data_IF_889810651592
#
_entry.id   IF_889810651592
#
_cell.length_a   1.000
_cell.length_b   1.000
_cell.length_c   1.000
_cell.angle_alpha   90.00
_cell.angle_beta   90.00
_cell.angle_gamma   90.00
#
_symmetry.space_group_name_H-M   'P 1'
#
loop_
_entity.id
_entity.type
_entity.pdbx_description
1 polymer ?
#
# COMPACT_ATOMS: atom_id res chain seq x y z
N UNK A 1 66.58 -15.97 8.56
CA UNK A 1 67.08 -15.49 9.99
C UNK A 1 65.32 -15.14 10.33
N UNK A 2 65.09 -15.39 11.38
CA UNK A 2 64.92 -15.26 12.59
C UNK A 2 64.37 -13.65 12.94
N UNK A 3 63.12 -13.35 13.88
CA UNK A 3 62.60 -13.71 14.64
C UNK A 3 60.92 -12.44 14.92
N UNK A 4 59.99 -13.54 15.07
CA UNK A 4 59.58 -13.82 15.95
C UNK A 4 59.78 -12.56 17.11
N UNK A 5 58.37 -11.83 17.45
CA UNK A 5 57.93 -12.22 18.72
C UNK A 5 56.71 -10.97 18.84
N UNK A 6 54.97 -11.40 18.79
CA UNK A 6 54.13 -11.91 20.05
C UNK A 6 53.89 -11.48 21.21
N UNK A 7 52.24 -11.62 21.00
CA UNK A 7 51.72 -10.98 22.45
C UNK A 7 51.12 -9.71 22.69
N UNK A 8 50.03 -9.39 23.23
CA UNK A 8 48.60 -9.81 23.42
C UNK A 8 47.51 -9.17 23.57
N UNK A 9 46.39 -9.15 23.47
CA UNK A 9 45.09 -9.30 23.87
C UNK A 9 44.89 -7.55 24.77
N UNK A 10 43.74 -7.03 24.50
CA UNK A 10 42.33 -6.98 25.16
C UNK A 10 41.30 -5.77 24.68
N UNK A 11 40.08 -6.20 24.92
CA UNK A 11 39.10 -5.37 24.25
C UNK A 11 38.42 -3.86 25.06
N UNK A 12 37.93 -3.70 23.76
CA UNK A 12 36.64 -3.03 23.87
C UNK A 12 36.44 -1.17 23.91
N UNK A 13 35.42 -0.74 23.52
CA UNK A 13 35.12 0.60 24.19
C UNK A 13 34.93 2.14 22.83
N UNK A 14 33.87 2.23 22.56
CA UNK A 14 32.85 3.18 21.59
C UNK A 14 34.15 4.73 21.48
N UNK A 15 34.06 4.48 20.35
CA UNK A 15 34.03 6.14 19.35
C UNK A 15 34.54 7.21 18.67
N UNK A 16 34.39 7.59 17.47
CA UNK A 16 34.57 8.73 17.04
C UNK A 16 35.74 8.49 16.34
N UNK A 17 35.83 8.96 14.67
CA UNK A 17 36.86 9.65 13.70
C UNK A 17 36.23 9.67 12.54
N UNK A 18 35.67 10.93 12.11
CA UNK A 18 34.66 11.31 10.67
C UNK A 18 35.96 11.68 10.00
N UNK A 19 37.24 11.80 9.98
CA UNK A 19 37.76 12.95 9.11
C UNK A 19 38.61 11.73 7.65
N UNK A 20 38.30 10.47 7.72
CA UNK A 20 39.05 9.73 7.07
C UNK A 20 37.43 9.67 5.58
N UNK A 21 36.80 10.26 5.25
CA UNK A 21 35.02 10.24 4.91
C UNK A 21 35.86 11.89 3.52
N UNK A 22 36.54 12.74 4.25
CA UNK A 22 36.42 13.85 3.12
C UNK A 22 37.59 13.94 2.32
N UNK A 23 38.86 12.86 2.68
CA UNK A 23 39.81 12.65 1.63
C UNK A 23 39.72 12.20 0.72
N UNK A 24 38.55 11.20 0.42
CA UNK A 24 37.99 10.44 -0.92
C UNK A 24 37.27 11.17 -2.02
N UNK A 25 37.10 12.25 -1.10
CA UNK A 25 35.53 12.91 -1.95
C UNK A 25 36.50 13.55 -2.99
N UNK A 26 37.93 14.27 -1.90
CA UNK A 26 38.49 15.91 -2.86
C UNK A 26 39.57 15.28 -3.96
N UNK A 27 39.52 14.06 -3.88
CA UNK A 27 40.77 13.23 -4.99
C UNK A 27 40.34 12.80 -6.14
N UNK A 28 38.92 13.11 -6.63
CA UNK A 28 38.08 12.43 -7.56
C UNK A 28 38.80 13.45 -9.27
N UNK A 29 39.11 12.81 -10.29
CA UNK A 29 39.76 13.94 -10.94
C UNK A 29 38.45 14.69 -11.78
N UNK A 30 37.26 13.99 -11.88
CA UNK A 30 36.01 14.40 -12.69
C UNK A 30 35.23 15.54 -12.19
N UNK A 31 35.68 16.13 -10.80
CA UNK A 31 35.30 17.06 -10.41
C UNK A 31 35.37 19.02 -10.71
N UNK A 32 36.82 18.96 -10.93
CA UNK A 32 37.39 20.13 -11.31
C UNK A 32 36.96 20.49 -12.51
N UNK A 33 36.15 20.08 -13.33
CA UNK A 33 35.51 21.04 -14.87
C UNK A 33 34.10 21.51 -14.42
N UNK A 34 33.69 21.35 -13.33
CA UNK A 34 32.33 21.36 -12.96
C UNK A 34 32.54 23.20 -11.96
N UNK A 35 33.17 23.21 -11.32
CA UNK A 35 33.31 24.21 -10.65
C UNK A 35 33.91 25.84 -11.36
N UNK A 36 33.58 25.42 -12.57
CA UNK A 36 33.74 27.01 -12.76
C UNK A 36 32.56 27.50 -13.98
N UNK A 37 31.66 27.88 -13.18
CA UNK A 37 30.73 28.70 -13.09
C UNK A 37 29.88 29.13 -11.97
N UNK A 38 29.69 30.34 -11.88
CA UNK A 38 28.71 31.60 -10.58
C UNK A 38 29.65 31.46 -9.68
N UNK A 39 29.73 32.83 -8.72
CA UNK A 39 30.06 33.80 -7.83
C UNK A 39 28.85 32.79 -6.88
N UNK A 40 29.31 32.41 -5.79
CA UNK A 40 29.13 32.35 -4.35
C UNK A 40 29.04 30.92 -3.56
N UNK A 41 30.38 30.65 -3.44
CA UNK A 41 30.87 29.77 -2.64
C UNK A 41 30.36 30.24 -1.12
N UNK A 42 30.02 31.01 -0.78
CA UNK A 42 29.29 30.93 1.04
C UNK A 42 28.21 30.08 1.11
N UNK A 43 27.33 30.15 0.22
CA UNK A 43 25.97 29.20 -0.12
C UNK A 43 25.93 27.90 0.00
N UNK A 44 27.34 27.23 -1.09
CA UNK A 44 27.49 25.82 -1.05
C UNK A 44 28.25 25.59 0.19
N UNK A 45 28.97 26.31 0.66
CA UNK A 45 29.60 25.44 2.07
C UNK A 45 28.75 25.72 3.17
N UNK A 46 27.81 26.54 3.46
CA UNK A 46 26.61 26.43 4.36
C UNK A 46 25.24 25.17 4.18
N UNK A 47 25.39 24.82 2.90
CA UNK A 47 24.64 23.68 2.92
C UNK A 47 25.18 22.25 3.36
N UNK A 48 26.37 22.22 2.76
CA UNK A 48 27.28 21.12 3.07
C UNK A 48 28.11 20.96 4.74
N UNK A 49 27.64 22.07 5.19
CA UNK A 49 27.94 21.90 6.91
C UNK A 49 27.14 21.69 7.79
N UNK A 50 25.95 21.69 7.35
CA UNK A 50 24.63 21.74 8.20
C UNK A 50 24.86 20.24 8.67
N UNK A 51 25.51 20.02 9.88
CA UNK A 51 25.47 18.35 10.87
C UNK A 51 24.07 18.01 11.26
N UNK A 52 23.79 16.79 10.42
CA UNK A 52 22.11 16.60 10.75
C UNK A 52 21.80 17.17 12.17
N UNK A 53 20.92 17.98 12.38
CA UNK A 53 20.35 18.21 13.63
C UNK A 53 19.88 17.10 14.26
N UNK A 54 20.07 16.22 15.29
CA UNK A 54 19.16 15.15 15.93
C UNK A 54 17.70 15.15 15.57
N UNK A 55 17.00 14.60 15.06
CA UNK A 55 15.37 14.50 14.92
C UNK A 55 14.49 15.24 15.81
N UNK A 56 14.08 16.27 16.19
CA UNK A 56 13.61 16.20 17.04
C UNK A 56 11.52 16.19 17.10
N UNK A 57 11.34 15.65 15.96
CA UNK A 57 10.65 15.30 15.08
C UNK A 57 10.48 13.51 15.12
N UNK A 58 9.34 12.93 16.03
CA UNK A 58 9.74 11.51 16.03
C UNK A 58 8.60 10.78 14.99
N UNK A 59 7.76 11.65 14.45
CA UNK A 59 7.19 11.26 13.15
C UNK A 59 7.05 11.85 11.74
N UNK A 60 7.87 11.77 10.39
CA UNK A 60 7.46 12.20 9.72
C UNK A 60 6.30 11.02 9.01
N UNK A 61 5.09 11.57 8.51
CA UNK A 61 3.94 11.68 7.89
C UNK A 61 3.65 11.83 6.66
N UNK A 62 4.12 11.09 5.48
CA UNK A 62 3.95 11.38 3.75
C UNK A 62 3.20 11.26 3.42
N UNK A 63 2.05 11.90 2.50
CA UNK A 63 0.88 11.54 1.84
C UNK A 63 1.08 12.02 0.58
N UNK A 64 0.95 10.82 -0.50
CA UNK A 64 1.34 10.71 -1.82
C UNK A 64 -0.38 10.89 -2.40
N UNK A 65 -1.24 12.08 -2.75
CA UNK A 65 -2.31 12.48 -3.10
C UNK A 65 -2.72 12.73 -4.16
N UNK A 66 -2.83 11.77 -4.84
CA UNK A 66 -2.54 11.52 -6.62
C UNK A 66 -4.55 12.10 -7.28
N UNK A 67 -4.84 13.36 -6.73
CA UNK A 67 -6.55 13.72 -7.37
C UNK A 67 -6.20 14.01 -8.95
N UNK A 68 -5.21 13.65 -9.58
CA UNK A 68 -5.58 13.59 -11.02
C UNK A 68 -6.55 12.61 -11.63
N UNK A 69 -7.69 12.32 -10.89
CA UNK A 69 -8.06 11.52 -11.19
C UNK A 69 -9.64 11.48 -10.42
N UNK A 70 -11.15 10.93 -10.89
CA UNK A 70 -12.37 11.24 -11.05
C UNK A 70 -12.25 11.00 -9.46
N UNK A 71 -11.56 11.28 -8.77
CA UNK A 71 -12.05 11.41 -7.29
C UNK A 71 -11.23 12.67 -6.16
N UNK A 72 -10.83 13.36 -7.36
CA UNK A 72 -10.21 14.74 -6.73
C UNK A 72 -10.94 15.61 -5.91
N UNK A 73 -12.23 15.60 -5.85
CA UNK A 73 -13.01 16.26 -4.50
C UNK A 73 -12.90 15.58 -3.43
N UNK A 74 -12.57 14.63 -3.51
CA UNK A 74 -12.22 14.11 -2.59
C UNK A 74 -10.91 13.83 -1.42
N UNK A 75 -10.30 14.05 -2.54
CA UNK A 75 -8.65 14.83 -2.28
C UNK A 75 -8.40 16.27 -1.46
N UNK A 76 -9.48 16.83 -1.75
CA UNK A 76 -9.40 18.17 -1.32
C UNK A 76 -10.13 17.96 0.43
N UNK A 77 -11.14 17.60 0.26
CA UNK A 77 -12.09 17.37 1.60
C UNK A 77 -11.06 16.09 2.26
N UNK A 78 -10.06 15.13 2.08
CA UNK A 78 -9.02 14.78 2.88
C UNK A 78 -7.80 15.71 3.06
N UNK A 79 -7.62 16.33 2.40
CA UNK A 79 -7.06 17.71 2.62
C UNK A 79 -6.86 18.84 4.39
N UNK A 80 -8.21 19.34 3.65
CA UNK A 80 -9.08 19.84 4.79
C UNK A 80 -9.32 18.58 6.12
N UNK A 81 -9.36 17.41 6.00
CA UNK A 81 -9.47 16.94 7.05
C UNK A 81 -7.96 16.38 7.82
N UNK A 82 -6.98 16.86 7.03
CA UNK A 82 -5.56 17.08 7.58
C UNK A 82 -5.47 17.91 8.23
N UNK A 83 -5.51 19.54 7.95
CA UNK A 83 -5.80 20.29 8.90
C UNK A 83 -6.43 20.70 9.60
N UNK A 84 -7.43 20.00 10.19
CA UNK A 84 -8.24 20.06 11.07
C UNK A 84 -7.48 19.79 12.17
N UNK A 85 -6.25 19.06 12.11
CA UNK A 85 -5.03 18.53 13.46
C UNK A 85 -3.83 19.24 13.14
N UNK A 86 -3.03 19.27 11.48
CA UNK A 86 -2.04 19.62 11.15
C UNK A 86 -0.71 19.29 11.85
N UNK A 87 0.87 19.10 11.23
CA UNK A 87 1.89 19.21 12.06
C UNK A 87 2.20 19.84 13.04
N UNK A 88 2.67 19.23 14.21
CA UNK A 88 3.50 19.96 15.28
C UNK A 88 5.07 19.80 15.14
N UNK A 89 5.67 20.03 16.60
CA UNK A 89 7.15 19.84 16.82
C UNK A 89 7.79 17.79 16.51
N UNK A 90 6.71 17.40 17.39
CA UNK A 90 7.05 15.84 17.19
C UNK A 90 6.21 14.98 16.40
N UNK A 91 5.52 15.46 15.44
CA UNK A 91 4.69 15.18 13.95
C UNK A 91 4.51 15.93 12.99
N UNK A 92 5.26 15.65 11.55
CA UNK A 92 5.43 16.74 10.78
C UNK A 92 4.58 15.68 9.23
N UNK A 93 3.22 16.41 8.49
CA UNK A 93 2.62 15.98 8.24
C UNK A 93 2.74 17.10 6.82
N UNK A 94 3.26 15.74 5.76
CA UNK A 94 3.56 16.78 4.20
C UNK A 94 2.71 15.73 3.15
N UNK A 95 2.33 16.83 2.51
CA UNK A 95 1.25 15.93 1.58
C UNK A 95 1.89 16.66 0.30
N UNK A 96 1.91 15.62 -1.06
CA UNK A 96 2.10 15.61 -2.39
C UNK A 96 0.81 15.84 -3.08
N UNK A 97 0.07 16.85 -3.45
CA UNK A 97 -1.00 16.53 -3.92
C UNK A 97 -0.91 17.12 -5.70
N UNK A 98 -2.22 16.35 -5.92
CA UNK A 98 -2.05 16.26 -7.88
C UNK A 98 -4.07 16.88 -7.61
N UNK A 99 -3.79 17.70 -8.81
CA UNK A 99 -5.14 18.30 -9.08
C UNK A 99 -4.84 18.26 -11.10
N UNK A 100 -6.15 18.00 -11.21
CA UNK A 100 -6.39 17.81 -12.65
C UNK A 100 -7.52 19.22 -13.74
N UNK A 101 -8.06 19.05 -14.52
CA UNK A 101 -9.20 19.82 -14.92
C UNK A 101 -9.47 19.21 -16.07
N UNK A 102 -11.00 18.98 -16.64
CA UNK A 102 -11.51 18.72 -17.88
C UNK A 102 -12.00 16.93 -17.64
N UNK A 103 -11.80 16.57 -16.11
CA UNK A 103 -11.90 14.99 -16.67
C UNK A 103 -13.16 14.74 -15.69
N UNK A 104 -13.59 13.16 -15.18
CA UNK A 104 -14.86 13.62 -14.97
C UNK A 104 -14.64 13.58 -13.52
N UNK A 105 -15.76 14.38 -13.10
CA UNK A 105 -16.07 15.08 -11.22
C UNK A 105 -15.10 16.37 -11.07
N UNK A 106 -14.33 16.96 -12.02
CA UNK A 106 -13.56 17.65 -12.02
C UNK A 106 -14.31 18.95 -11.07
N UNK A 107 -13.73 19.65 -10.55
CA UNK A 107 -13.56 20.79 -9.67
C UNK A 107 -13.43 22.49 -9.56
N UNK A 108 -13.80 23.21 -9.84
CA UNK A 108 -13.80 24.70 -9.21
C UNK A 108 -13.09 24.65 -7.60
N UNK A 109 -13.25 24.25 -6.99
CA UNK A 109 -13.26 24.22 -5.52
C UNK A 109 -11.70 24.47 -5.69
N UNK A 110 -11.35 25.44 -4.25
CA UNK A 110 -9.56 25.52 -4.02
C UNK A 110 -8.88 26.49 -5.21
N UNK A 111 -9.92 27.54 -5.71
CA UNK A 111 -9.69 28.04 -6.45
C UNK A 111 -9.55 27.47 -8.17
N UNK A 112 -9.13 26.42 -8.57
CA UNK A 112 -9.43 25.71 -9.70
C UNK A 112 -7.94 25.81 -10.29
N UNK A 113 -7.43 25.42 -9.42
CA UNK A 113 -5.90 25.31 -9.34
C UNK A 113 -5.05 23.66 -10.15
N UNK A 114 -4.91 23.71 -11.44
CA UNK A 114 -4.30 22.01 -11.67
C UNK A 114 -2.27 22.11 -11.62
N UNK A 115 -1.51 20.89 -11.50
CA UNK A 115 -0.95 20.08 -11.52
C UNK A 115 -0.48 19.27 -10.41
N UNK A 116 0.63 19.41 -9.79
CA UNK A 116 0.98 19.17 -8.51
C UNK A 116 1.85 20.06 -7.61
N UNK A 117 1.35 20.06 -6.14
CA UNK A 117 1.57 21.20 -5.40
C UNK A 117 2.07 20.12 -4.41
N UNK A 118 3.48 20.94 -3.30
CA UNK A 118 3.49 20.41 -2.16
C UNK A 118 3.51 21.26 -0.97
N UNK A 119 2.72 20.42 0.30
CA UNK A 119 2.37 21.56 1.42
C UNK A 119 2.84 20.50 2.35
N UNK A 120 3.41 21.37 3.55
CA UNK A 120 3.19 21.35 4.88
C UNK A 120 1.89 21.91 5.41
N UNK A 121 1.38 20.78 6.10
CA UNK A 121 -0.01 20.95 7.02
C UNK A 121 -0.16 21.40 7.59
N UNK A 122 -0.74 22.40 7.82
CA UNK A 122 -1.00 23.03 9.06
C UNK A 122 -2.17 23.41 9.33
N UNK A 123 -2.20 23.39 11.11
CA UNK A 123 -3.83 23.57 11.47
C UNK A 123 -4.47 24.89 11.04
N UNK A 124 -5.59 24.25 10.84
CA UNK A 124 -6.74 25.70 10.66
C UNK A 124 -8.17 24.55 10.89
N UNK A 125 -9.26 25.68 10.64
CA UNK A 125 -10.76 24.96 11.11
C UNK A 125 -11.46 25.22 10.09
N UNK A 126 -11.10 25.41 9.06
CA UNK A 126 -11.98 25.79 6.90
C UNK A 126 -11.89 24.17 7.03
N UNK A 127 -13.07 23.46 6.98
CA UNK A 127 -13.16 22.82 6.08
C UNK A 127 -13.58 22.64 4.68
N UNK A 128 -13.43 23.88 3.81
CA UNK A 128 -14.40 23.98 2.61
C UNK A 128 -12.87 24.45 2.42
N UNK A 129 -11.72 25.05 2.94
CA UNK A 129 -10.31 25.73 1.82
C UNK A 129 -9.18 24.86 2.30
N UNK A 130 -8.36 24.92 1.20
CA UNK A 130 -7.18 24.27 2.16
C UNK A 130 -6.53 25.92 2.33
N UNK A 131 -5.64 25.51 3.47
CA UNK A 131 -4.85 26.54 4.41
C UNK A 131 -3.37 26.94 4.53
N UNK A 132 -3.05 25.28 4.48
CA UNK A 132 -1.42 24.91 4.16
C UNK A 132 -0.65 25.77 3.43
N UNK A 133 0.47 25.76 3.70
CA UNK A 133 1.41 27.13 2.32
C UNK A 133 1.73 25.88 1.60
N UNK A 134 1.37 26.34 0.37
CA UNK A 134 2.60 25.98 -0.64
C UNK A 134 3.70 26.03 -0.45
N UNK A 135 4.68 24.77 -0.65
CA UNK A 135 5.88 24.63 -0.15
C UNK A 135 6.64 24.52 -1.98
N UNK A 136 5.94 24.17 -2.80
CA UNK A 136 6.27 23.75 -4.21
C UNK A 136 5.12 24.07 -4.91
N UNK A 137 5.49 24.16 -6.20
CA UNK A 137 4.85 23.90 -7.22
C UNK A 137 5.37 23.33 -8.37
N UNK A 138 5.06 21.95 -8.54
CA UNK A 138 5.71 21.29 -9.35
C UNK A 138 5.21 21.04 -11.00
N UNK A 139 4.41 22.20 -11.44
CA UNK A 139 3.83 22.13 -12.62
C UNK A 139 3.12 20.36 -12.81
N UNK A 140 2.93 20.08 -14.28
CA UNK A 140 2.19 18.72 -14.51
C UNK A 140 3.09 17.70 -14.60
N UNK A 141 3.54 17.34 -13.04
CA UNK A 141 3.80 15.73 -12.98
C UNK A 141 3.11 15.19 -12.89
N UNK A 142 3.66 13.84 -13.66
CA UNK A 142 2.92 12.29 -13.37
C UNK A 142 3.29 11.73 -12.21
N UNK A 143 1.74 11.65 -11.80
CA UNK A 143 1.41 10.96 -10.48
C UNK A 143 1.69 9.26 -9.97
N UNK A 144 1.08 8.81 -11.56
CA UNK A 144 1.07 7.95 -11.77
C UNK A 144 2.80 7.46 -12.23
N UNK A 145 3.49 7.90 -12.20
CA UNK A 145 4.97 7.64 -12.42
C UNK A 145 5.68 7.52 -10.84
N UNK A 146 6.20 5.88 -10.66
CA UNK A 146 7.03 5.40 -9.18
C UNK A 146 7.78 6.24 -9.27
N UNK A 147 8.40 7.26 -9.61
CA UNK A 147 10.09 8.00 -10.17
C UNK A 147 9.14 9.58 -8.94
N UNK A 148 8.15 9.80 -9.58
CA UNK A 148 7.19 11.08 -8.62
C UNK A 148 7.50 10.91 -7.01
N UNK A 149 7.03 9.32 -6.90
CA UNK A 149 6.56 9.17 -5.04
C UNK A 149 8.23 8.75 -4.76
N UNK A 150 9.02 8.72 -5.53
CA UNK A 150 10.28 8.40 -4.90
C UNK A 150 11.12 10.13 -4.25
N UNK A 151 10.83 10.50 -5.54
CA UNK A 151 11.20 12.26 -5.44
C UNK A 151 10.57 12.55 -4.57
N UNK A 152 9.57 12.35 -4.44
CA UNK A 152 8.62 12.91 -3.11
C UNK A 152 9.11 12.71 -1.64
N UNK A 153 9.62 11.20 -1.40
CA UNK A 153 9.70 10.78 0.09
C UNK A 153 11.49 11.12 -0.04
N UNK A 154 11.80 11.35 -0.93
CA UNK A 154 13.70 11.85 -0.63
C UNK A 154 13.50 13.63 -0.49
N UNK A 155 12.35 14.21 -1.14
CA UNK A 155 12.34 15.81 -0.79
C UNK A 155 11.56 15.85 0.95
N UNK A 156 11.08 15.01 1.25
CA UNK A 156 9.84 14.86 2.45
C UNK A 156 11.56 14.58 3.42
N UNK A 157 12.33 13.47 3.01
CA UNK A 157 13.12 12.90 4.26
C UNK A 157 14.29 14.01 4.11
N UNK A 158 14.50 14.75 3.48
CA UNK A 158 15.81 15.99 3.10
C UNK A 158 15.12 16.97 3.94
N UNK A 159 13.86 17.44 4.06
CA UNK A 159 13.08 18.52 4.77
C UNK A 159 12.74 18.66 6.11
N UNK A 160 12.16 17.00 6.26
CA UNK A 160 11.69 16.85 7.49
C UNK A 160 12.13 15.47 8.60
N UNK A 161 13.38 15.54 8.27
CA UNK A 161 14.29 14.60 9.30
C UNK A 161 13.17 13.99 10.65
N UNK A 162 12.81 12.77 11.56
CA UNK A 162 12.22 12.00 11.91
C UNK A 162 12.36 10.75 12.06
N UNK A 163 12.65 10.48 13.19
CA UNK A 163 12.94 8.87 13.68
C UNK A 163 12.20 7.57 13.11
N UNK A 164 10.86 8.13 12.61
CA UNK A 164 10.02 7.22 12.01
C UNK A 164 9.71 7.85 10.90
N UNK A 165 9.16 6.73 9.86
CA UNK A 165 8.54 7.50 8.48
C UNK A 165 7.18 6.73 8.19
N UNK A 166 6.41 7.20 8.05
CA UNK A 166 5.00 6.94 7.43
C UNK A 166 5.40 7.88 5.47
N UNK A 167 4.38 6.39 4.87
CA UNK A 167 4.22 6.58 3.55
C UNK A 167 2.65 5.95 3.66
N UNK A 168 1.70 7.32 3.22
CA UNK A 168 0.17 6.75 2.37
C UNK A 168 0.44 7.20 0.89
N UNK A 169 -0.14 6.04 0.37
CA UNK A 169 -0.56 6.21 -0.78
C UNK A 169 -1.94 6.31 -1.48
N UNK A 170 -2.32 7.42 -2.04
CA UNK A 170 -4.32 7.96 -1.97
C UNK A 170 -4.04 7.78 -3.33
N UNK A 171 -5.42 7.21 -3.94
CA UNK A 171 -5.91 7.15 -5.06
C UNK A 171 -6.72 5.53 -4.97
N UNK A 172 -6.83 5.52 -6.23
CA UNK A 172 -7.92 4.15 -6.98
C UNK A 172 -6.48 3.37 -6.63
N UNK A 173 -7.05 1.99 -6.39
CA UNK A 173 -6.16 0.58 -6.01
C UNK A 173 -6.84 -0.31 -7.19
N UNK A 174 -6.11 -1.18 -7.35
CA UNK A 174 -6.26 -2.69 -7.88
C UNK A 174 -6.04 -4.02 -7.38
N UNK A 175 -5.60 -3.46 -6.58
CA UNK A 175 -4.61 -5.14 -5.69
C UNK A 175 -3.28 -5.20 -7.09
N UNK A 176 -3.36 -6.72 -7.42
CA UNK A 176 -2.02 -7.24 -8.39
C UNK A 176 -1.97 -6.92 -9.74
N UNK A 177 -3.42 -6.81 -10.00
CA UNK A 177 -4.34 -7.32 -11.44
C UNK A 177 -3.24 -5.56 -12.50
N UNK A 178 -3.72 -5.44 -13.22
CA UNK A 178 -3.10 -4.48 -14.15
C UNK A 178 -4.31 -4.21 -15.60
N UNK A 179 -5.83 -3.86 -15.51
CA UNK A 179 -6.17 -3.68 -16.03
C UNK A 179 -6.40 -3.41 -17.82
N UNK A 180 -6.54 -4.17 -18.71
CA UNK A 180 -6.86 -3.77 -19.92
C UNK A 180 -7.81 -2.80 -19.98
N UNK A 181 -7.51 -1.40 -21.15
CA UNK A 181 -8.56 -0.22 -21.39
C UNK A 181 -9.60 -0.96 -22.48
N UNK A 182 -10.65 -0.14 -22.02
CA UNK A 182 -11.57 -1.18 -22.65
C UNK A 182 -11.56 -0.28 -24.26
N UNK A 183 -11.44 -1.17 -25.32
CA UNK A 183 -10.93 -0.14 -26.34
C UNK A 183 -12.57 0.66 -26.29
N UNK A 184 -12.62 2.14 -26.91
CA UNK A 184 -14.22 2.64 -27.23
C UNK A 184 -14.57 1.57 -28.24
N UNK A 185 -15.24 1.30 -28.33
CA UNK A 185 -16.69 0.61 -28.92
C UNK A 185 -17.95 1.83 -28.43
N UNK A 186 -17.91 2.92 -29.22
CA UNK A 186 -18.87 3.91 -29.45
C UNK A 186 -18.17 5.34 -28.45
N UNK A 187 -18.03 5.65 -28.67
CA UNK A 187 -16.99 7.05 -28.31
C UNK A 187 -16.60 8.18 -29.57
N UNK A 188 -17.68 9.23 -29.77
CA UNK A 188 -17.72 10.31 -30.85
C UNK A 188 -16.07 10.58 -31.03
N UNK A 189 -15.90 11.09 -32.52
CA UNK A 189 -15.09 11.33 -33.39
C UNK A 189 -14.40 12.99 -32.61
N UNK A 190 -14.74 13.68 -31.79
CA UNK A 190 -14.64 15.05 -31.85
C UNK A 190 -14.65 15.14 -29.99
N UNK A 191 -13.41 14.61 -29.65
CA UNK A 191 -12.63 15.21 -28.07
C UNK A 191 -13.01 14.26 -26.97
N UNK A 192 -11.87 13.49 -26.63
CA UNK A 192 -11.21 12.91 -25.33
C UNK A 192 -13.00 11.36 -24.80
N UNK A 193 -12.29 10.23 -24.78
CA UNK A 193 -11.71 9.81 -23.55
C UNK A 193 -10.55 9.40 -24.11
N UNK A 194 -9.14 9.73 -24.16
CA UNK A 194 -7.68 8.56 -24.19
C UNK A 194 -7.71 8.19 -22.56
N UNK A 195 -8.55 7.02 -22.12
CA UNK A 195 -8.45 6.01 -21.19
C UNK A 195 -6.92 5.23 -21.42
N UNK A 196 -5.58 5.91 -21.96
CA UNK A 196 -4.40 4.18 -21.87
C UNK A 196 -4.42 4.39 -20.19
N UNK A 197 -3.81 3.07 -19.99
CA UNK A 197 -3.19 2.38 -18.85
C UNK A 197 -3.86 1.51 -18.61
N UNK A 198 -3.33 0.40 -18.35
CA UNK A 198 -3.25 -0.65 -17.43
C UNK A 198 -3.64 -0.12 -15.66
N UNK A 199 -3.58 -0.56 -14.69
CA UNK A 199 -4.07 0.11 -13.61
C UNK A 199 -3.84 -0.82 -12.23
N UNK A 200 -3.22 -0.07 -11.53
CA UNK A 200 -2.59 -0.88 -10.02
C UNK A 200 -3.14 0.28 -8.61
N UNK A 201 -2.21 1.01 -8.78
CA UNK A 201 -2.33 2.20 -7.41
C UNK A 201 -2.54 3.32 -8.15
N UNK A 202 -2.37 5.01 -7.69
CA UNK A 202 -2.05 5.87 -7.96
C UNK A 202 -2.46 6.23 -9.29
N UNK A 203 -3.37 6.37 -10.02
CA UNK A 203 -4.05 6.54 -11.33
C UNK A 203 -4.20 7.94 -11.74
N UNK A 204 -2.73 8.79 -12.47
CA UNK A 204 -2.83 9.64 -13.24
C UNK A 204 -3.82 9.72 -14.30
N UNK A 205 -5.53 10.21 -14.56
CA UNK A 205 -5.80 10.07 -15.46
C UNK A 205 -5.60 11.19 -16.47
N UNK A 206 -5.02 12.25 -15.94
CA UNK A 206 -4.24 13.22 -16.97
C UNK A 206 -3.44 12.60 -18.05
N UNK A 207 -2.46 11.84 -17.57
CA UNK A 207 -1.50 10.93 -18.18
C UNK A 207 -1.71 9.82 -18.72
N UNK A 208 -2.94 8.99 -18.18
CA UNK A 208 -3.13 7.52 -18.30
C UNK A 208 -2.16 6.67 -17.42
N UNK A 209 -0.89 7.39 -17.15
CA UNK A 209 -0.09 6.35 -16.49
C UNK A 209 -0.41 5.59 -14.51
N UNK A 210 0.22 5.14 -13.89
CA UNK A 210 0.17 4.99 -13.03
C UNK A 210 1.09 3.85 -12.22
N UNK A 211 1.24 3.58 -10.83
CA UNK A 211 2.15 2.93 -10.00
C UNK A 211 1.44 1.38 -10.41
N UNK A 212 2.58 0.26 -11.22
CA UNK A 212 2.06 -1.26 -11.43
C UNK A 212 2.59 -1.72 -9.90
N UNK A 213 1.82 -2.47 -9.61
CA UNK A 213 2.46 -3.65 -8.54
C UNK A 213 3.84 -4.19 -8.81
N UNK A 214 4.39 -4.21 -10.20
CA UNK A 214 5.53 -4.53 -9.81
C UNK A 214 6.79 -3.19 -10.31
N UNK A 215 6.05 -2.39 -10.31
CA UNK A 215 6.90 -1.22 -10.20
C UNK A 215 7.02 -0.75 -8.60
N UNK A 216 6.02 -0.98 -7.67
CA UNK A 216 5.87 -0.10 -6.32
C UNK A 216 7.08 -0.55 -5.41
N UNK A 217 8.09 -1.62 -5.50
CA UNK A 217 9.57 -1.87 -4.86
C UNK A 217 10.12 -0.81 -5.14
N UNK A 218 10.21 -0.56 -6.05
CA UNK A 218 10.77 0.41 -7.31
C UNK A 218 10.75 2.22 -6.43
N UNK A 219 9.95 2.30 -5.82
CA UNK A 219 9.73 3.67 -5.13
C UNK A 219 10.38 3.32 -3.97
N UNK A 220 11.39 2.33 -3.37
CA UNK A 220 11.71 1.94 -1.87
C UNK A 220 13.37 2.12 -2.33
N UNK A 221 13.55 1.51 -3.60
CA UNK A 221 14.80 1.00 -4.00
C UNK A 221 15.86 2.54 -3.79
N UNK A 222 15.61 3.40 -3.85
CA UNK A 222 16.43 4.68 -3.82
C UNK A 222 15.90 5.84 -2.76
N UNK A 223 15.08 5.11 -2.06
CA UNK A 223 14.71 5.58 -0.87
C UNK A 223 15.16 5.37 0.55
N UNK A 224 14.92 3.89 0.45
CA UNK A 224 15.20 3.19 1.59
C UNK A 224 13.45 2.97 2.18
N UNK A 225 13.78 2.03 2.93
CA UNK A 225 12.23 1.72 3.77
C UNK A 225 11.54 2.68 4.91
N UNK A 226 10.28 2.25 4.60
CA UNK A 226 9.53 3.11 5.98
C UNK A 226 9.37 2.34 7.36
N UNK A 227 8.81 2.94 7.93
CA UNK A 227 8.71 2.34 9.75
C UNK A 227 6.79 1.86 8.99
N UNK A 228 6.48 2.64 8.48
CA UNK A 228 4.88 2.14 8.12
C UNK A 228 4.40 2.97 6.74
N UNK A 229 3.71 1.65 6.06
CA UNK A 229 3.22 2.21 4.47
C UNK A 229 1.84 1.86 4.92
N UNK A 230 0.96 2.62 4.66
CA UNK A 230 -0.53 2.74 3.91
C UNK A 230 -1.32 2.88 2.56
N UNK A 231 -1.80 1.67 2.46
CA UNK A 231 -2.28 2.26 1.10
C UNK A 231 -3.93 2.68 1.52
N UNK A 232 -4.43 4.25 1.24
CA UNK A 232 -5.99 4.68 0.97
C UNK A 232 -6.14 4.28 -0.45
N UNK A 233 -6.50 2.97 -0.66
CA UNK A 233 -6.97 2.42 -1.79
C UNK A 233 -7.54 1.49 -2.05
N UNK A 234 -8.23 0.72 -3.32
CA UNK A 234 -9.08 -0.25 -2.93
C UNK A 234 -7.90 -1.62 -3.26
N UNK A 235 -8.52 -2.69 -2.76
CA UNK A 235 -7.45 -4.16 -2.41
C UNK A 235 -5.86 -3.99 -2.65
N UNK A 236 -5.45 -3.36 -1.79
CA UNK A 236 -3.65 -3.14 -1.81
C UNK A 236 -3.36 -3.83 -0.36
N UNK A 237 -4.22 -4.73 0.01
CA UNK A 237 -4.29 -6.01 1.54
C UNK A 237 -4.02 -7.40 0.31
N UNK A 238 -3.31 -7.49 -0.60
CA UNK A 238 -3.27 -8.64 -1.01
C UNK A 238 -1.88 -9.36 -1.34
N UNK A 239 -1.92 -10.65 -1.09
CA UNK A 239 -0.86 -11.35 -0.81
C UNK A 239 0.53 -10.78 -1.75
N UNK A 240 0.30 -10.53 -3.19
CA UNK A 240 0.45 -10.46 -4.37
C UNK A 240 1.56 -9.01 -4.14
N UNK A 241 0.55 -8.15 -3.76
CA UNK A 241 0.65 -6.70 -3.28
C UNK A 241 2.22 -6.63 -2.32
N UNK A 242 1.62 -6.98 -0.94
CA UNK A 242 2.54 -7.16 0.12
C UNK A 242 3.67 -7.80 -0.06
N UNK A 243 3.81 -8.81 -1.02
CA UNK A 243 5.06 -9.18 -1.10
C UNK A 243 6.35 -8.71 -2.02
N UNK A 244 5.44 -7.22 -2.89
CA UNK A 244 6.56 -6.64 -3.86
C UNK A 244 7.24 -5.59 -2.29
N UNK A 245 6.47 -4.92 -1.82
CA UNK A 245 7.10 -4.48 -0.73
C UNK A 245 7.71 -4.49 0.31
N UNK A 246 7.68 -6.15 1.35
CA UNK A 246 7.54 -6.91 2.23
C UNK A 246 9.41 -6.21 2.67
N UNK A 247 10.40 -5.53 2.43
CA UNK A 247 11.33 -5.26 2.69
C UNK A 247 11.47 -3.90 2.49
N UNK A 248 10.69 -3.40 2.40
CA UNK A 248 10.24 -1.86 2.59
C UNK A 248 9.67 -1.32 3.08
N UNK A 249 8.98 -1.50 4.22
CA UNK A 249 7.89 -1.13 5.32
C UNK A 249 8.29 -2.37 6.35
N UNK A 250 7.90 -1.76 7.76
CA UNK A 250 7.96 -2.39 9.09
C UNK A 250 6.59 -3.01 9.27
N UNK A 251 5.64 -2.21 8.98
CA UNK A 251 3.86 -2.52 9.17
C UNK A 251 3.82 -1.86 7.34
N UNK A 252 2.27 -2.92 6.99
CA UNK A 252 1.82 -2.49 5.95
C UNK A 252 0.88 -2.57 6.36
N UNK A 253 -0.54 -1.39 6.29
CA UNK A 253 -1.77 -1.48 6.36
C UNK A 253 -2.47 -1.38 5.11
N UNK A 254 -3.90 -1.59 5.09
CA UNK A 254 -4.25 -1.53 3.75
C UNK A 254 -5.56 -2.55 3.25
N UNK A 255 -6.56 -2.52 2.35
CA UNK A 255 -7.78 -2.87 2.46
C UNK A 255 -7.66 -4.20 0.85
N UNK A 256 -8.43 -5.37 1.57
CA UNK A 256 -8.78 -6.26 1.16
C UNK A 256 -9.93 -6.02 0.20
N UNK A 257 -10.61 -5.11 0.23
CA UNK A 257 -11.97 -4.98 -0.24
C UNK A 257 -11.64 -3.67 -1.06
N UNK A 258 -12.46 -3.28 -1.51
CA UNK A 258 -13.02 -1.35 -2.29
C UNK A 258 -13.01 -0.85 -0.81
N UNK A 259 -12.26 0.31 -0.49
CA UNK A 259 -12.34 1.42 0.68
C UNK A 259 -13.41 2.49 0.47
N UNK A 260 -14.16 2.39 0.89
CA UNK A 260 -15.67 3.39 1.43
C UNK A 260 -15.02 4.67 1.20
N UNK A 261 -15.94 5.66 1.24
CA UNK A 261 -15.99 6.67 1.63
C UNK A 261 -16.70 7.43 2.37
N UNK A 262 -16.23 7.85 3.93
CA UNK A 262 -14.81 8.54 3.85
C UNK A 262 -13.82 7.30 4.31
N UNK A 263 -12.40 7.30 3.41
CA UNK A 263 -11.33 6.59 3.77
C UNK A 263 -11.20 6.18 4.97
N UNK A 264 -10.12 6.45 5.43
CA UNK A 264 -9.57 6.80 6.79
C UNK A 264 -9.78 7.41 7.99
N UNK A 265 -9.68 7.65 9.33
CA UNK A 265 -10.54 8.18 10.32
C UNK A 265 -9.27 9.14 10.12
N UNK A 266 -9.21 10.40 9.91
CA UNK A 266 -7.47 10.92 9.94
C UNK A 266 -7.10 11.84 11.96
N UNK A 267 -8.39 12.37 11.37
CA UNK A 267 -8.62 13.20 13.33
C UNK A 267 -8.28 12.78 14.02
N UNK A 268 -9.31 11.45 14.53
CA UNK A 268 -8.38 10.64 15.26
C UNK A 268 -7.46 9.19 15.64
N UNK A 269 -7.32 9.41 14.26
CA UNK A 269 -5.65 8.48 13.96
C UNK A 269 -4.90 9.54 14.57
N UNK A 270 -4.40 10.75 13.92
CA UNK A 270 -3.48 11.87 14.44
C UNK A 270 -3.68 12.42 15.40
N UNK A 271 -4.08 12.66 16.23
CA UNK A 271 -4.58 12.70 17.61
C UNK A 271 -4.34 11.77 18.46
N UNK A 272 -4.57 10.42 18.10
CA UNK A 272 -3.82 9.24 18.52
C UNK A 272 -2.01 9.09 18.71
N UNK A 273 -1.73 9.77 17.54
CA UNK A 273 -0.22 10.06 17.17
C UNK A 273 0.39 11.25 18.21
N UNK A 274 -0.57 12.19 18.08
CA UNK A 274 -0.30 13.28 18.70
C UNK A 274 -0.07 13.05 20.05
N UNK A 275 -0.66 12.51 20.70
CA UNK A 275 -0.98 11.95 22.08
C UNK A 275 -0.02 11.10 22.36
N UNK A 276 1.06 10.14 21.53
CA UNK A 276 1.68 9.00 21.76
C UNK A 276 3.02 9.41 20.56
N UNK A 277 3.74 10.27 20.34
CA UNK A 277 4.58 10.30 19.39
C UNK A 277 5.69 9.32 19.79
N UNK A 278 5.66 8.63 20.50
CA UNK A 278 6.96 7.32 20.64
C UNK A 278 6.61 6.21 20.25
N UNK A 279 5.07 6.08 19.81
CA UNK A 279 4.52 4.87 19.04
C UNK A 279 5.37 4.37 18.23
N UNK A 280 5.54 2.92 17.94
CA UNK A 280 6.31 1.99 17.54
C UNK A 280 5.11 2.27 16.32
N UNK A 281 6.17 1.65 14.72
CA UNK A 281 5.30 1.46 13.65
C UNK A 281 3.79 0.34 13.92
N UNK A 282 4.23 -0.92 14.77
CA UNK A 282 3.07 -1.81 15.05
C UNK A 282 1.96 -0.93 16.30
N UNK A 283 2.51 0.20 16.75
CA UNK A 283 1.23 0.65 17.69
C UNK A 283 0.02 1.95 16.44
N UNK A 284 1.22 2.54 15.99
CA UNK A 284 0.16 2.98 14.66
C UNK A 284 -0.56 2.71 13.73
N UNK A 285 0.44 1.57 13.45
CA UNK A 285 -0.33 0.61 12.24
C UNK A 285 -2.08 0.12 13.39
N UNK A 286 -1.65 -0.50 14.72
CA UNK A 286 -2.65 -0.75 15.09
C UNK A 286 -3.82 0.91 15.57
N UNK A 287 -3.66 1.75 15.42
CA UNK A 287 -4.20 2.74 15.71
C UNK A 287 -5.05 3.01 14.69
N UNK A 288 -4.02 3.10 13.34
CA UNK A 288 -5.15 3.63 12.02
C UNK A 288 -5.93 2.66 11.90
N UNK A 289 -6.30 1.62 12.32
CA UNK A 289 -6.58 0.32 11.79
C UNK A 289 -8.14 0.14 12.33
N UNK A 290 -8.05 0.42 14.22
CA UNK A 290 -8.77 0.45 15.11
C UNK A 290 -9.89 1.88 14.94
N UNK A 291 -9.20 3.32 14.50
CA UNK A 291 -9.79 4.31 14.15
C UNK A 291 -10.65 4.53 12.53
N UNK A 292 -10.25 3.64 11.93
CA UNK A 292 -11.39 3.09 10.48
C UNK A 292 -12.24 2.30 11.33
N UNK A 293 -12.07 1.15 12.17
CA UNK A 293 -13.37 0.71 12.46
C UNK A 293 -14.05 1.52 13.48
N UNK A 294 -13.65 2.40 14.31
CA UNK A 294 -14.21 3.37 14.75
C UNK A 294 -14.94 4.46 14.25
N UNK A 295 -14.68 4.60 13.12
CA UNK A 295 -15.58 5.66 12.39
C UNK A 295 -16.72 5.19 11.59
N UNK A 296 -16.39 3.75 11.21
CA UNK A 296 -17.23 3.15 10.18
C UNK A 296 -18.64 2.27 11.30
N UNK A 297 -18.17 2.17 12.10
CA UNK A 297 -19.27 2.02 13.43
C UNK A 297 -20.16 3.12 14.08
N UNK A 298 -19.85 4.23 13.56
CA UNK A 298 -20.70 5.50 13.93
C UNK A 298 -22.21 5.25 12.93
N UNK A 299 -23.38 5.50 13.50
CA UNK A 299 -24.29 5.26 13.47
C UNK A 299 -24.53 5.80 11.24
N UNK A 300 -24.38 7.00 10.74
CA UNK A 300 -23.99 7.60 9.54
C UNK A 300 -23.54 6.26 8.84
N UNK A 301 -22.06 6.22 9.09
CA UNK A 301 -21.43 5.46 7.98
C UNK A 301 -21.91 3.88 8.41
N UNK A 302 -22.39 2.84 9.41
CA UNK A 302 -22.65 1.74 9.40
C UNK A 302 -23.96 1.41 8.66
N UNK A 303 -24.95 2.23 8.71
CA UNK A 303 -26.08 2.75 8.12
C UNK A 303 -26.23 2.30 6.67
N UNK A 304 -25.30 3.25 6.19
CA UNK A 304 -24.59 3.39 4.97
C UNK A 304 -24.35 2.28 4.35
N UNK A 305 -23.06 1.45 4.58
CA UNK A 305 -22.52 0.18 4.68
C UNK A 305 -23.95 -0.57 4.67
N UNK A 306 -24.89 -0.64 5.40
CA UNK A 306 -26.27 -1.55 5.15
C UNK A 306 -26.87 -1.39 3.98
N UNK A 307 -27.48 0.24 3.53
CA UNK A 307 -28.04 0.61 2.91
C UNK A 307 -27.53 0.16 0.77
N UNK A 308 -25.81 0.63 1.07
CA UNK A 308 -25.08 0.35 -0.16
C UNK A 308 -24.74 -1.56 0.10
N UNK A 309 -25.38 -2.29 0.85
CA UNK A 309 -24.87 -3.79 1.47
C UNK A 309 -23.39 -3.83 0.62
N UNK A 310 -22.48 -3.59 1.32
CA UNK A 310 -20.94 -3.01 1.88
C UNK A 310 -20.80 -3.53 2.90
N UNK A 311 -19.51 -4.70 2.91
CA UNK A 311 -18.70 -4.47 3.95
C UNK A 311 -17.37 -3.95 4.02
N UNK A 312 -17.02 -3.34 5.34
CA UNK A 312 -15.69 -2.63 5.21
C UNK A 312 -14.59 -3.90 6.20
N UNK A 313 -13.52 -3.60 5.44
CA UNK A 313 -12.26 -3.81 6.67
C UNK A 313 -11.02 -3.10 6.16
N UNK A 314 -9.90 -3.67 7.01
CA UNK A 314 -8.74 -2.83 7.29
C UNK A 314 -8.14 -3.57 8.10
N UNK A 315 -6.48 -4.40 7.46
CA UNK A 315 -5.58 -4.86 8.28
C UNK A 315 -4.14 -4.20 8.52
N UNK A 316 -3.66 -4.63 9.45
CA UNK A 316 -2.45 -4.01 9.63
C UNK A 316 -1.00 -5.35 9.57
N UNK A 317 -0.32 -5.59 9.03
CA UNK A 317 0.91 -6.70 8.94
C UNK A 317 1.56 -6.58 9.30
N UNK A 318 2.89 -7.56 9.40
CA UNK A 318 4.06 -7.63 9.91
C UNK A 318 4.74 -8.02 8.41
N UNK A 319 5.03 -7.07 7.97
CA UNK A 319 5.96 -7.40 6.29
C UNK A 319 6.87 -8.52 6.64
N UNK A 320 7.70 -8.73 7.53
CA UNK A 320 8.79 -9.41 7.51
C UNK A 320 8.47 -11.16 7.74
N UNK A 321 6.98 -10.87 7.93
CA UNK A 321 6.43 -12.33 7.94
C UNK A 321 6.00 -12.70 6.49
N UNK A 322 5.97 -12.05 5.22
CA UNK A 322 5.44 -12.64 4.18
C UNK A 322 6.94 -13.53 3.28
N UNK A 323 7.46 -13.43 4.02
CA UNK A 323 8.18 -14.90 3.29
C UNK A 323 7.95 -16.26 4.38
N UNK A 324 7.59 -15.81 5.18
CA UNK A 324 7.24 -17.09 5.88
C UNK A 324 6.22 -17.32 5.19
N UNK A 325 5.22 -16.38 5.35
CA UNK A 325 3.46 -16.74 4.81
C UNK A 325 3.80 -17.17 3.34
N UNK A 326 4.63 -16.73 2.20
CA UNK A 326 4.59 -17.26 1.22
C UNK A 326 5.42 -19.23 1.20
N UNK A 327 6.30 -19.20 2.17
CA UNK A 327 6.67 -20.38 2.08
C UNK A 327 5.96 -21.40 2.35
N UNK A 328 4.48 -20.75 3.91
CA UNK A 328 4.06 -21.97 4.12
C UNK A 328 2.64 -22.21 3.17
N UNK A 329 2.83 -21.29 2.42
CA UNK A 329 1.32 -20.98 0.91
C UNK A 329 1.72 -21.91 0.36
N UNK A 330 2.71 -22.11 0.16
CA UNK A 330 3.59 -22.68 -1.24
C UNK A 330 3.50 -24.20 -0.79
N UNK A 331 3.91 -24.43 0.27
CA UNK A 331 4.08 -26.09 1.14
C UNK A 331 2.38 -26.51 0.87
N UNK A 332 1.24 -25.45 1.39
CA UNK A 332 0.36 -26.30 1.53
C UNK A 332 -0.34 -26.25 0.07
N UNK A 333 -0.05 -25.66 -0.84
CA UNK A 333 -0.88 -25.59 -2.22
C UNK A 333 -0.44 -26.74 -3.02
N UNK A 334 1.29 -27.20 -2.72
CA UNK A 334 1.65 -28.47 -3.26
C UNK A 334 1.11 -29.69 -2.62
N UNK A 335 0.67 -29.49 -1.46
CA UNK A 335 -0.12 -31.05 -1.13
C UNK A 335 -1.27 -30.84 -1.33
N UNK A 336 -2.31 -29.70 -1.66
CA UNK A 336 -3.45 -29.53 -2.22
C UNK A 336 -3.45 -30.18 -3.21
N UNK A 337 -2.97 -29.46 -4.42
CA UNK A 337 -2.87 -30.16 -5.82
C UNK A 337 -2.06 -31.67 -5.86
N UNK A 338 -1.54 -32.39 -5.10
CA UNK A 338 -1.33 -33.82 -4.98
C UNK A 338 -2.67 -34.34 -4.77
N UNK A 339 -3.07 -34.13 -3.51
CA UNK A 339 -4.18 -34.89 -2.92
C UNK A 339 -5.51 -34.64 -3.97
N UNK A 340 -5.76 -33.48 -4.52
CA UNK A 340 -6.65 -33.68 -5.88
C UNK A 340 -7.74 -33.43 -5.43
N UNK A 341 -8.41 -33.11 -3.92
CA UNK A 341 -9.80 -33.35 -3.57
C UNK A 341 -10.60 -31.93 -4.30
N UNK A 342 -11.02 -32.26 -5.24
CA UNK A 342 -11.65 -31.61 -6.31
C UNK A 342 -13.14 -30.52 -5.57
N UNK A 343 -13.78 -31.84 -4.50
CA UNK A 343 -15.06 -31.38 -4.00
C UNK A 343 -14.58 -30.29 -3.40
N UNK A 344 -13.93 -30.81 -2.05
CA UNK A 344 -13.06 -29.78 -0.87
C UNK A 344 -13.06 -28.38 -2.13
N UNK A 345 -12.14 -28.31 -3.09
CA UNK A 345 -11.56 -26.89 -4.03
C UNK A 345 -12.91 -26.30 -4.53
N UNK A 346 -13.71 -27.02 -4.76
CA UNK A 346 -15.00 -26.49 -5.54
C UNK A 346 -15.71 -25.96 -4.31
N UNK A 347 -15.96 -26.03 -3.33
CA UNK A 347 -16.46 -25.98 -2.45
C UNK A 347 -16.15 -24.54 -2.01
N UNK A 348 -14.33 -24.57 -1.82
CA UNK A 348 -13.85 -23.44 -1.44
C UNK A 348 -14.05 -22.35 -2.43
N UNK A 349 -13.95 -22.80 -3.67
CA UNK A 349 -13.85 -21.34 -4.48
C UNK A 349 -15.16 -20.80 -4.55
N UNK A 350 -16.45 -21.77 -4.13
CA UNK A 350 -17.97 -21.14 -4.15
C UNK A 350 -18.23 -20.34 -3.24
N UNK A 351 -17.67 -20.78 -2.04
CA UNK A 351 -17.90 -20.13 -0.53
C UNK A 351 -17.13 -19.10 -0.18
N UNK A 352 -15.96 -19.11 -0.50
CA UNK A 352 -15.10 -18.18 -0.07
C UNK A 352 -15.35 -16.85 0.29
N UNK A 353 -15.47 -15.84 0.85
CA UNK A 353 -15.42 -14.49 0.90
C UNK A 353 -13.99 -14.02 0.11
N UNK A 354 -15.28 -13.21 -0.99
CA UNK A 354 -14.81 -12.92 -2.03
C UNK A 354 -14.83 -11.14 -2.44
N UNK A 355 -14.39 -10.21 -2.66
CA UNK A 355 -14.50 -8.75 -2.71
C UNK A 355 -14.69 -8.50 -4.11
N UNK A 356 -15.20 -7.07 -4.11
CA UNK A 356 -15.95 -6.31 -4.99
C UNK A 356 -15.02 -5.73 -6.12
N UNK A 357 -14.88 -6.76 -7.05
CA UNK A 357 -14.38 -6.31 -8.66
C UNK A 357 -15.32 -6.24 -9.57
N UNK A 358 -17.01 -6.53 -9.29
CA UNK A 358 -17.91 -6.49 -10.28
C UNK A 358 -19.25 -6.21 -9.10
N UNK A 359 -19.99 -5.79 -9.70
CA UNK A 359 -21.14 -5.44 -9.14
C UNK A 359 -22.73 -6.41 -9.02
N UNK A 360 -23.55 -5.97 -8.53
CA UNK A 360 -25.20 -6.84 -8.27
C UNK A 360 -25.61 -7.09 -10.01
N UNK A 361 -25.36 -6.51 -11.21
CA UNK A 361 -25.67 -6.69 -12.41
C UNK A 361 -24.48 -7.35 -13.27
N UNK A 362 -23.47 -7.29 -13.15
CA UNK A 362 -22.19 -8.31 -13.62
C UNK A 362 -21.77 -9.31 -12.71
N UNK A 363 -22.42 -9.25 -11.53
CA UNK A 363 -21.67 -10.61 -10.45
C UNK A 363 -22.68 -10.59 -9.40
N UNK A 364 -23.84 -10.77 -9.66
CA UNK A 364 -24.37 -10.87 -8.50
C UNK A 364 -24.37 -11.60 -7.27
N UNK A 365 -24.01 -13.08 -7.75
CA UNK A 365 -23.25 -13.98 -6.35
C UNK A 365 -21.64 -13.93 -6.19
N UNK A 366 -21.01 -12.99 -6.32
CA UNK A 366 -19.60 -12.37 -6.22
C UNK A 366 -18.76 -13.86 -6.51
N UNK A 367 -18.89 -14.44 -7.83
CA UNK A 367 -18.99 -16.14 -7.91
C UNK A 367 -17.90 -15.96 -9.20
N UNK A 368 -17.41 -14.82 -10.16
CA UNK A 368 -16.47 -14.54 -10.72
C UNK A 368 -15.23 -13.87 -10.40
N UNK A 369 -15.95 -12.95 -9.09
CA UNK A 369 -14.28 -11.93 -8.68
C UNK A 369 -13.52 -12.80 -8.45
N UNK A 370 -12.24 -12.62 -8.48
CA UNK A 370 -10.92 -13.31 -8.04
C UNK A 370 -9.93 -13.12 -7.17
N UNK A 371 -10.90 -11.80 -6.18
CA UNK A 371 -10.21 -11.56 -4.86
C UNK A 371 -10.91 -11.98 -4.01
N UNK A 372 -10.25 -12.69 -3.04
CA UNK A 372 -10.64 -13.74 -1.83
C UNK A 372 -9.79 -13.93 -0.88
N UNK A 373 -10.54 -14.17 0.55
CA UNK A 373 -9.70 -14.60 1.50
C UNK A 373 -9.07 -15.98 1.73
N UNK A 374 -7.80 -15.79 1.84
CA UNK A 374 -6.87 -16.84 2.39
C UNK A 374 -7.52 -18.02 2.77
N UNK A 375 -7.37 -17.41 4.37
CA UNK A 375 -7.93 -17.56 5.18
C UNK A 375 -9.24 -18.63 4.96
N UNK A 376 -9.94 -17.81 4.59
CA UNK A 376 -11.32 -18.51 4.74
C UNK A 376 -11.47 -19.55 3.53
N UNK A 377 -10.40 -19.93 2.37
CA UNK A 377 -10.71 -20.46 2.00
C UNK A 377 -9.97 -21.62 2.15
N UNK A 378 -9.19 -21.42 2.79
CA UNK A 378 -8.75 -22.58 3.56
C UNK A 378 -9.26 -22.93 4.67
N UNK A 379 -9.82 -22.63 5.70
CA UNK A 379 -10.81 -22.88 6.47
C UNK A 379 -12.06 -23.64 5.16
N UNK A 380 -12.22 -23.29 4.34
CA UNK A 380 -13.56 -24.21 3.84
C UNK A 380 -12.97 -25.51 2.95
N UNK A 381 -11.73 -25.49 2.91
CA UNK A 381 -11.15 -26.73 2.12
C UNK A 381 -11.29 -27.84 3.36
N UNK A 382 -10.50 -27.25 4.69
CA UNK A 382 -10.17 -28.20 5.96
C UNK A 382 -11.70 -28.77 6.25
N UNK A 383 -12.77 -28.02 6.68
CA UNK A 383 -13.83 -28.05 6.61
C UNK A 383 -14.31 -29.35 5.79
N UNK A 384 -14.49 -29.47 4.44
CA UNK A 384 -14.58 -30.40 3.30
C UNK A 384 -14.25 -31.31 2.61
N UNK A 385 -12.70 -31.60 3.55
CA UNK A 385 -11.56 -32.29 3.07
C UNK A 385 -12.39 -34.06 3.35
N UNK A 386 -12.52 -34.86 2.27
CA UNK A 386 -12.66 -36.19 1.86
C UNK A 386 -11.80 -37.14 3.34
N UNK A 387 -11.90 -37.09 4.19
CA UNK A 387 -11.08 -38.13 5.39
C UNK A 387 -10.38 -39.84 4.89
N UNK A 388 -10.74 -39.84 3.44
CA UNK A 388 -10.80 -41.21 3.14
C UNK A 388 -9.21 -41.27 1.91
N UNK A 389 -9.17 -39.76 1.44
CA UNK A 389 -8.00 -39.13 0.79
C UNK A 389 -6.74 -39.81 1.47
N UNK A 390 -6.05 -40.60 1.00
CA UNK A 390 -4.80 -40.38 1.77
C UNK A 390 -3.98 -39.15 1.53
N UNK A 391 -3.87 -38.74 2.91
CA UNK A 391 -3.00 -37.42 2.79
C UNK A 391 -4.01 -36.37 3.47
N UNK A 392 -5.33 -36.29 3.39
CA UNK A 392 -5.99 -35.24 3.70
C UNK A 392 -5.39 -34.60 4.92
N UNK A 393 -5.21 -35.91 6.20
CA UNK A 393 -4.86 -35.19 7.39
C UNK A 393 -3.48 -34.29 7.55
N UNK A 394 -2.76 -34.62 6.38
CA UNK A 394 -1.50 -34.07 6.24
C UNK A 394 -1.73 -32.47 5.67
N UNK A 395 -2.80 -32.15 4.61
CA UNK A 395 -3.31 -31.20 4.37
C UNK A 395 -4.07 -30.23 5.05
N UNK A 396 -4.56 -30.54 5.83
CA UNK A 396 -6.09 -30.41 6.97
C UNK A 396 -4.94 -29.56 8.47
N UNK A 397 -4.19 -30.08 8.36
CA UNK A 397 -2.69 -29.89 9.57
C UNK A 397 -1.69 -28.75 8.76
N UNK A 398 -1.55 -28.49 7.27
CA UNK A 398 -0.52 -27.64 6.70
C UNK A 398 -1.66 -26.66 6.19
N UNK A 399 -2.80 -26.39 6.50
CA UNK A 399 -3.96 -25.74 6.35
C UNK A 399 -4.33 -24.75 8.10
N UNK A 400 -4.44 -25.68 9.03
CA UNK A 400 -4.13 -25.05 10.14
C UNK A 400 -3.42 -24.40 10.58
N UNK A 401 -1.96 -24.88 10.24
CA UNK A 401 -0.11 -24.25 10.19
C UNK A 401 -0.64 -22.86 9.67
N UNK A 402 -1.28 -23.14 8.83
CA UNK A 402 -0.87 -21.58 7.87
C UNK A 402 -2.24 -20.74 8.62
N UNK A 403 -3.07 -20.95 8.85
CA UNK A 403 -4.23 -20.12 9.46
C UNK A 403 -3.55 -19.73 11.24
N UNK A 404 -3.01 -20.26 11.37
CA UNK A 404 -2.37 -20.16 13.06
C UNK A 404 -1.13 -19.04 12.51
N UNK A 405 -0.73 -19.14 11.57
CA UNK A 405 0.93 -18.37 11.05
C UNK A 405 0.15 -17.23 10.81
N UNK A 406 -1.15 -17.01 10.08
CA UNK A 406 -1.76 -15.78 9.48
C UNK A 406 -2.16 -14.76 10.77
N UNK A 407 -2.72 -15.71 12.04
CA UNK A 407 -3.60 -14.61 13.34
C UNK A 407 -2.13 -14.26 14.26
N UNK A 408 -1.39 -15.47 14.19
CA UNK A 408 -0.02 -15.37 15.50
C UNK A 408 0.94 -14.34 14.91
N UNK A 409 1.24 -14.51 13.85
CA UNK A 409 2.53 -13.66 13.38
C UNK A 409 2.58 -13.09 12.34
N UNK A 410 1.71 -13.12 11.21
CA UNK A 410 2.21 -11.87 10.10
C UNK A 410 0.79 -10.94 10.57
N UNK A 411 -0.51 -11.34 10.78
CA UNK A 411 -1.67 -9.77 11.04
C UNK A 411 -1.13 -9.20 12.18
N UNK A 412 -1.08 -8.28 12.77
CA UNK A 412 -1.00 -7.00 13.43
C UNK A 412 -2.20 -7.18 14.29
N UNK A 413 -3.15 -6.65 13.29
CA UNK A 413 -4.60 -6.46 13.40
C UNK A 413 -5.10 -6.52 12.71
N UNK A 414 -6.81 -7.51 12.65
CA UNK A 414 -7.62 -6.82 11.33
C UNK A 414 -8.68 -6.50 12.28
N UNK A 415 -9.63 -5.69 11.41
CA UNK A 415 -11.08 -5.37 11.85
C UNK A 415 -12.20 -5.24 10.39
N UNK A 416 -13.27 -5.61 10.71
CA UNK A 416 -14.37 -5.70 9.53
C UNK A 416 -15.62 -5.29 10.22
N UNK A 417 -16.57 -5.29 9.22
CA UNK A 417 -17.86 -4.69 9.54
C UNK A 417 -18.91 -4.73 8.49
N UNK A 418 -20.05 -5.26 9.10
CA UNK A 418 -21.36 -5.69 8.18
C UNK A 418 -20.98 -6.74 6.91
N UNK A 419 -21.73 -6.87 5.91
CA UNK A 419 -22.07 -7.88 5.16
C UNK A 419 -21.69 -7.59 3.71
N UNK A 420 -21.04 -8.49 2.81
CA UNK A 420 -21.28 -8.10 1.55
C UNK A 420 -23.08 -8.38 0.91
N UNK A 421 -22.96 -8.00 -0.37
CA UNK A 421 -24.36 -7.85 -1.02
C UNK A 421 -24.95 -9.55 -1.26
N UNK A 422 -24.11 -10.66 -0.64
CA UNK A 422 -24.30 -12.15 -0.44
C UNK A 422 -24.78 -12.42 0.34
N UNK A 423 -24.77 -11.58 1.74
CA UNK A 423 -24.84 -11.74 3.07
C UNK A 423 -23.99 -12.00 3.50
N UNK A 424 -22.64 -12.74 3.21
CA UNK A 424 -21.40 -12.88 3.78
C UNK A 424 -20.75 -11.94 4.89
N UNK A 425 -20.75 -12.58 5.53
CA UNK A 425 -20.03 -11.17 7.40
C UNK A 425 -18.52 -11.09 6.83
N UNK A 426 -18.65 -10.16 6.90
CA UNK A 426 -17.12 -9.86 7.23
C UNK A 426 -16.14 -10.18 8.26
N UNK A 427 -16.26 -10.63 9.19
CA UNK A 427 -15.77 -11.44 10.34
C UNK A 427 -15.57 -12.34 9.98
N UNK A 428 -15.57 -13.04 8.54
CA UNK A 428 -14.61 -14.01 7.93
C UNK A 428 -13.47 -13.73 7.36
N UNK A 429 -13.46 -12.40 7.34
CA UNK A 429 -11.73 -11.72 6.80
C UNK A 429 -10.95 -12.06 7.83
N UNK A 430 -9.66 -12.20 7.57
CA UNK A 430 -8.80 -12.16 8.30
C UNK A 430 -7.27 -11.65 7.98
N UNK A 431 -7.60 -9.97 6.85
CA UNK A 431 -6.54 -9.18 6.56
C UNK A 431 -5.36 -9.51 5.78
N UNK A 432 -5.70 -10.86 5.04
CA UNK A 432 -4.70 -10.59 3.68
C UNK A 432 -5.93 -11.58 2.67
N UNK A 433 -5.97 -10.83 1.24
CA UNK A 433 -6.43 -11.64 0.49
C UNK A 433 -5.39 -12.31 -0.59
N UNK A 434 -5.72 -12.76 -1.50
CA UNK A 434 -5.27 -13.51 -2.58
C UNK A 434 -6.13 -13.76 -4.37
N UNK A 435 -5.12 -13.70 -4.93
CA UNK A 435 -6.03 -14.38 -6.89
C UNK A 435 -6.84 -15.85 -6.03
N UNK A 436 -7.73 -15.74 -5.84
CA UNK A 436 -8.55 -17.07 -6.20
C UNK A 436 -9.26 -17.14 -7.51
N UNK A 437 -8.93 -18.01 -8.27
CA UNK A 437 -9.93 -18.04 -9.71
C UNK A 437 -11.62 -17.92 -9.55
N UNK A 438 -12.36 -17.34 -9.76
CA UNK A 438 -13.83 -17.29 -9.90
C UNK A 438 -14.29 -18.32 -10.64
N UNK A 439 -15.66 -18.53 -11.37
CA UNK A 439 -16.11 -18.68 -12.17
C UNK A 439 -15.91 -18.52 -13.48
N UNK A 440 -15.68 -18.74 -14.90
CA UNK A 440 -15.43 -18.26 -16.14
C UNK A 440 -16.09 -17.19 -16.55
N UNK A 441 -15.75 -15.90 -16.41
CA UNK A 441 -16.60 -14.79 -16.91
C UNK A 441 -15.52 -13.28 -16.72
N UNK A 442 -15.76 -12.39 -17.19
CA UNK A 442 -14.61 -11.17 -17.32
C UNK A 442 -15.78 -10.06 -16.47
N UNK A 443 -14.69 -9.33 -15.20
CA UNK A 443 -15.46 -8.63 -14.78
C UNK A 443 -14.52 -7.19 -15.07
N UNK A 444 -13.62 -7.53 -15.55
CA UNK A 444 -12.35 -6.30 -16.02
C UNK A 444 -11.54 -7.48 -16.55
N UNK A 445 -11.41 -6.95 -18.09
CA UNK A 445 -10.38 -7.05 -18.79
C UNK A 445 -8.76 -6.79 -17.76
N UNK A 446 -7.16 -7.89 -17.81
CA UNK A 446 -6.37 -7.64 -17.89
C UNK A 446 -5.16 -8.03 -18.48
N UNK A 447 -3.89 -7.48 -18.32
CA UNK A 447 -2.78 -7.94 -18.80
C UNK A 447 -2.30 -9.04 -17.97
N UNK A 448 -1.59 -10.24 -18.21
CA UNK A 448 -1.75 -11.47 -17.91
C UNK A 448 0.31 -10.78 -17.23
N UNK A 449 0.53 -10.22 -16.04
CA UNK A 449 1.59 -9.82 -15.90
C UNK A 449 1.58 -10.90 -14.08
N UNK A 450 0.66 -11.71 -14.14
CA UNK A 450 0.59 -12.24 -12.88
C UNK A 450 2.53 -13.10 -12.37
N UNK A 451 2.62 -13.82 -13.38
CA UNK A 451 3.95 -14.85 -13.29
C UNK A 451 4.91 -13.64 -13.55
N UNK A 452 4.86 -12.34 -13.68
CA UNK A 452 5.78 -11.21 -13.49
C UNK A 452 5.79 -11.02 -11.97
N UNK A 453 4.90 -10.78 -10.81
CA UNK A 453 5.29 -10.85 -9.97
C UNK A 453 6.12 -11.37 -8.91
N UNK A 454 6.61 -10.56 -7.74
CA UNK A 454 7.52 -11.81 -6.95
C UNK A 454 7.17 -12.90 -6.74
N UNK A 455 6.07 -12.20 -5.84
CA UNK A 455 4.88 -13.58 -4.96
C UNK A 455 4.88 -14.85 -5.72
N UNK A 456 4.60 -14.67 -7.33
CA UNK A 456 4.26 -15.51 -7.92
C UNK A 456 5.62 -16.59 -8.48
N UNK A 457 6.85 -15.76 -8.51
CA UNK A 457 8.15 -16.12 -8.53
C UNK A 457 8.49 -17.03 -7.45
N UNK A 458 8.51 -16.49 -6.33
CA UNK A 458 8.59 -16.70 -5.03
C UNK A 458 7.93 -18.13 -4.38
N UNK A 459 6.73 -18.21 -4.50
CA UNK A 459 5.38 -19.32 -4.29
C UNK A 459 4.68 -20.00 -5.71
N UNK A 460 4.03 -21.38 -5.52
CA UNK A 460 3.45 -21.85 -6.58
C UNK A 460 1.96 -21.35 -6.64
N UNK A 461 1.97 -20.18 -6.18
CA UNK A 461 0.73 -19.97 -6.09
C UNK A 461 -0.34 -19.40 -7.86
N UNK A 462 0.74 -19.38 -8.62
CA UNK A 462 0.07 -19.59 -9.80
C UNK A 462 0.25 -20.67 -11.14
N UNK A 463 0.66 -21.79 -10.12
CA UNK A 463 0.21 -22.65 -10.43
C UNK A 463 -0.97 -23.49 -10.06
N UNK A 464 -1.00 -23.08 -8.75
CA UNK A 464 -2.20 -23.41 -8.04
C UNK A 464 -3.31 -22.41 -8.21
N UNK A 465 -3.66 -21.29 -9.24
CA UNK A 465 -4.58 -20.49 -9.92
C UNK A 465 -4.87 -21.23 -11.14
N UNK A 466 -3.59 -22.46 -12.08
CA UNK A 466 -4.33 -23.08 -12.90
C UNK A 466 -4.71 -24.49 -12.56
N UNK A 467 -4.22 -24.96 -11.38
CA UNK A 467 -5.19 -25.91 -10.98
C UNK A 467 -6.70 -25.87 -10.63
N UNK A 468 -6.73 -24.86 -9.97
CA UNK A 468 -7.98 -24.41 -9.43
C UNK A 468 -9.21 -23.98 -10.55
N UNK A 469 -8.54 -23.00 -11.42
CA UNK A 469 -9.10 -22.53 -13.36
C UNK A 469 -9.89 -24.56 -13.29
N UNK A 470 -9.47 -25.56 -13.13
CA UNK A 470 -9.73 -26.42 -13.71
C UNK A 470 -10.66 -27.48 -12.96
N UNK A 471 -11.53 -26.69 -11.88
CA UNK A 471 -12.32 -26.95 -11.22
C UNK A 471 -13.65 -26.39 -11.18
N UNK A 472 -15.10 -26.91 -11.52
CA UNK A 472 -16.16 -25.81 -10.94
C UNK A 472 -16.10 -25.41 -9.73
#
# INVERSE_FOLDING_TARGET
>A
MTTKLTLFIILSFFSVNSYAYKNIILNSPNLKEIINISQDNKTIETLLTKEPTPASTDWLIMVYMNGKSNIEPFALNDMNRFESIGSSDKIKIVVELGRSKGIENDTTADGDWSGVRRYLVTKDTDMEKISSPVLMDLGDKDMGDWRQASAFIQWARANYPAKKTMLIIWDHGWGWLDPKVPSASHVDEQKEPTLEGDKSISHDFTTGNYIRTNEMHKIFEKTGKVDLYASMACFMQMAEVNYQIKDYADVIVGAEEVIQLPSFNFEDFYSLMLANPGASSKQAGIFLVDTFKEMYSRPEYSNMLEETKYGTQLSAIRSSMMEGFGKKLSAWANIAMKINDRKAMSKAKKDVLRFEVGDDITDPKKEISFYGDIYDFIRIVNENLDANINGSKNLKTAGEALQKFIDDNLVIKNVALGKDRTGKDYSRTHGIAIHIPGKPGTLIEYEDTYGKLEFAKATNWEKFIDYLKQID
#
